data_IF_987011145768
#
_entry.id   IF_987011145768
#
_cell.length_a   1.000
_cell.length_b   1.000
_cell.length_c   1.000
_cell.angle_alpha   90.00
_cell.angle_beta   90.00
_cell.angle_gamma   90.00
#
_symmetry.space_group_name_H-M   'P 1'
#
loop_
_entity.id
_entity.type
_entity.pdbx_description
1 polymer ?
#
# COMPACT_ATOMS: atom_id res chain seq x y z
N UNK A 1 -38.01 -21.25 -9.45
CA UNK A 1 -36.92 -20.67 -10.48
C UNK A 1 -36.45 -19.12 -10.08
N UNK A 2 -35.26 -19.63 -8.77
CA UNK A 2 -34.62 -18.31 -8.06
C UNK A 2 -34.21 -17.41 -8.91
N UNK A 3 -34.32 -15.76 -8.70
CA UNK A 3 -33.83 -14.72 -8.95
C UNK A 3 -32.74 -14.19 -9.70
N UNK A 4 -31.70 -15.19 -9.38
CA UNK A 4 -30.14 -15.66 -9.94
C UNK A 4 -30.46 -15.63 -11.35
N UNK A 5 -31.41 -16.04 -11.74
CA UNK A 5 -31.25 -16.84 -13.54
C UNK A 5 -31.77 -15.31 -14.42
N UNK A 6 -31.92 -14.35 -13.86
CA UNK A 6 -33.07 -13.35 -14.70
C UNK A 6 -31.10 -12.23 -14.48
N UNK A 7 -30.63 -12.10 -13.61
CA UNK A 7 -29.50 -11.35 -14.04
C UNK A 7 -28.69 -12.01 -15.08
N UNK A 8 -28.04 -13.09 -15.23
CA UNK A 8 -27.48 -13.62 -16.35
C UNK A 8 -27.63 -13.78 -17.25
N UNK A 9 -29.04 -13.92 -17.96
CA UNK A 9 -29.75 -13.82 -19.14
C UNK A 9 -29.22 -12.10 -19.34
N UNK A 10 -29.54 -10.87 -18.76
CA UNK A 10 -29.75 -9.64 -19.22
C UNK A 10 -28.30 -9.22 -19.32
N UNK A 11 -27.56 -9.55 -18.89
CA UNK A 11 -26.03 -9.51 -19.11
C UNK A 11 -25.20 -10.11 -20.64
N UNK A 12 -25.85 -11.39 -20.93
CA UNK A 12 -25.17 -11.84 -22.48
C UNK A 12 -25.78 -10.81 -23.89
N UNK A 13 -27.35 -10.57 -23.41
CA UNK A 13 -27.64 -9.19 -24.55
C UNK A 13 -26.63 -7.93 -24.57
N UNK A 14 -26.51 -7.67 -23.50
CA UNK A 14 -26.08 -5.86 -23.33
C UNK A 14 -24.40 -6.08 -23.80
N UNK A 15 -23.50 -7.43 -23.76
CA UNK A 15 -22.43 -7.55 -24.18
C UNK A 15 -22.49 -7.67 -25.48
N UNK A 16 -23.12 -8.45 -26.32
CA UNK A 16 -23.58 -8.30 -27.67
C UNK A 16 -23.58 -7.39 -28.42
N UNK A 17 -24.43 -5.98 -27.86
CA UNK A 17 -24.67 -4.93 -28.60
C UNK A 17 -23.21 -3.64 -28.19
N UNK A 18 -22.20 -3.97 -27.29
CA UNK A 18 -21.48 -3.37 -26.97
C UNK A 18 -20.06 -3.17 -27.97
N UNK A 19 -19.81 -4.60 -28.73
CA UNK A 19 -19.07 -5.10 -29.31
C UNK A 19 -18.59 -4.56 -30.70
N UNK A 20 -19.13 -3.20 -30.68
CA UNK A 20 -19.39 -2.60 -32.52
C UNK A 20 -18.58 -1.56 -32.54
N UNK A 21 -18.69 -0.51 -31.29
CA UNK A 21 -18.32 0.62 -32.00
C UNK A 21 -18.02 1.59 -31.15
N UNK A 22 -17.26 1.45 -29.79
CA UNK A 22 -16.99 2.85 -29.22
C UNK A 22 -15.46 2.63 -27.95
N UNK A 23 -14.13 3.04 -28.63
CA UNK A 23 -13.23 3.10 -27.73
C UNK A 23 -12.81 3.83 -26.17
N UNK A 24 -13.60 5.18 -26.49
CA UNK A 24 -13.96 5.98 -25.04
C UNK A 24 -14.79 5.60 -24.03
N UNK A 25 -16.01 4.16 -24.66
CA UNK A 25 -16.91 3.83 -23.80
C UNK A 25 -15.73 2.42 -23.23
N UNK A 26 -15.14 1.63 -23.24
CA UNK A 26 -13.89 0.70 -23.06
C UNK A 26 -12.97 1.29 -21.94
N UNK A 27 -12.60 2.25 -22.06
CA UNK A 27 -11.69 3.43 -21.27
C UNK A 27 -12.79 3.83 -19.92
N UNK A 28 -13.76 4.19 -19.95
CA UNK A 28 -14.75 4.19 -19.06
C UNK A 28 -14.70 2.82 -18.48
N UNK A 29 -15.67 2.27 -19.11
CA UNK A 29 -15.37 0.81 -18.32
C UNK A 29 -14.24 0.05 -17.54
N UNK A 30 -13.08 0.35 -18.03
CA UNK A 30 -12.21 -0.47 -17.04
C UNK A 30 -11.83 0.18 -16.17
N UNK A 31 -12.15 1.88 -16.06
CA UNK A 31 -12.07 2.82 -14.82
C UNK A 31 -13.18 2.24 -13.96
N UNK A 32 -14.34 1.85 -14.40
CA UNK A 32 -15.80 1.29 -13.89
C UNK A 32 -15.29 0.12 -13.29
N UNK A 33 -15.15 -0.97 -14.13
CA UNK A 33 -14.43 -2.33 -13.37
C UNK A 33 -13.07 -2.22 -12.70
N UNK A 34 -12.15 -1.28 -12.96
CA UNK A 34 -10.95 -0.76 -11.78
C UNK A 34 -11.83 -0.25 -10.29
N UNK A 35 -12.47 0.40 -10.72
CA UNK A 35 -13.67 0.55 -9.31
C UNK A 35 -14.46 0.01 -8.94
N UNK A 36 -15.11 -1.09 -9.59
CA UNK A 36 -15.72 -2.16 -9.05
C UNK A 36 -14.73 -3.27 -8.43
N UNK A 37 -13.72 -3.57 -9.29
CA UNK A 37 -13.03 -4.66 -8.59
C UNK A 37 -12.27 -3.83 -7.02
N UNK A 38 -11.96 -2.87 -7.12
CA UNK A 38 -11.21 -2.27 -5.89
C UNK A 38 -12.71 -1.88 -4.83
N UNK A 39 -13.78 -1.81 -5.28
CA UNK A 39 -14.72 -1.87 -4.53
C UNK A 39 -15.12 -3.50 -3.78
N UNK A 40 -15.13 -4.35 -4.89
CA UNK A 40 -15.31 -5.59 -4.50
C UNK A 40 -14.33 -6.08 -4.01
N UNK A 41 -13.27 -6.16 -3.93
CA UNK A 41 -12.07 -6.38 -3.00
C UNK A 41 -11.91 -5.52 -1.89
N UNK A 42 -12.10 -4.26 -1.61
CA UNK A 42 -12.60 -3.84 -0.57
C UNK A 42 -14.11 -4.05 0.43
N UNK A 43 -14.98 -4.42 -0.49
CA UNK A 43 -16.21 -5.51 0.33
C UNK A 43 -15.94 -6.62 0.57
N UNK A 44 -15.05 -7.60 -0.28
CA UNK A 44 -14.74 -9.02 0.57
C UNK A 44 -13.46 -9.06 1.52
N UNK A 45 -12.90 -7.62 1.38
CA UNK A 45 -11.89 -7.30 2.48
C UNK A 45 -12.32 -7.05 4.08
N UNK A 46 -13.23 -5.84 3.70
CA UNK A 46 -13.48 -4.96 5.05
C UNK A 46 -14.85 -5.58 5.01
N UNK A 47 -15.62 -6.41 4.53
CA UNK A 47 -17.16 -6.40 5.37
C UNK A 47 -16.55 -7.57 6.56
N UNK A 48 -15.68 -9.13 6.32
CA UNK A 48 -15.29 -10.41 6.87
C UNK A 48 -14.34 -9.41 8.02
N UNK A 49 -13.57 -8.40 7.53
CA UNK A 49 -12.59 -7.52 8.58
C UNK A 49 -13.56 -6.70 9.75
N UNK A 50 -14.44 -6.26 9.26
CA UNK A 50 -15.04 -5.21 10.10
C UNK A 50 -16.23 -6.44 11.46
N UNK A 51 -16.73 -7.65 10.50
CA UNK A 51 -17.11 -8.55 11.27
C UNK A 51 -16.65 -9.65 11.93
N UNK A 52 -15.73 -9.71 11.62
CA UNK A 52 -14.48 -10.61 12.67
C UNK A 52 -13.52 -9.70 13.52
N UNK A 53 -13.59 -8.43 13.70
CA UNK A 53 -12.89 -7.45 14.43
C UNK A 53 -14.39 -7.32 15.18
N UNK A 54 -15.31 -6.72 14.93
CA UNK A 54 -17.03 -6.60 16.33
C UNK A 54 -16.58 -7.87 16.63
N UNK A 55 -16.22 -8.88 16.82
CA UNK A 55 -16.65 -10.33 17.22
C UNK A 55 -15.21 -10.51 17.98
N UNK A 56 -13.94 -10.36 17.39
CA UNK A 56 -12.98 -10.30 18.20
C UNK A 56 -12.77 -9.68 19.48
N UNK A 57 -13.50 -8.15 19.83
CA UNK A 57 -13.11 -7.23 20.76
C UNK A 57 -13.90 -7.61 21.76
N UNK A 58 -15.08 -8.54 21.37
CA UNK A 58 -16.36 -9.24 22.42
C UNK A 58 -14.98 -10.60 23.17
N UNK A 59 -14.28 -11.09 22.56
CA UNK A 59 -13.95 -12.65 23.57
C UNK A 59 -12.41 -12.45 23.23
N UNK A 60 -11.27 -11.78 24.36
CA UNK A 60 -9.78 -11.92 24.33
C UNK A 60 -9.28 -12.93 23.62
N UNK A 61 -9.71 -13.78 22.50
CA UNK A 61 -8.70 -14.54 21.64
C UNK A 61 -8.44 -14.27 19.97
N UNK A 62 -8.05 -12.38 20.62
CA UNK A 62 -7.51 -11.90 18.80
C UNK A 62 -6.78 -12.35 18.26
N UNK A 63 -5.45 -12.86 18.56
CA UNK A 63 -4.61 -13.85 17.61
C UNK A 63 -4.99 -14.81 16.70
N UNK A 64 -6.14 -15.56 16.91
CA UNK A 64 -6.13 -16.70 16.35
C UNK A 64 -7.16 -16.54 15.83
N UNK A 65 -7.93 -15.56 15.94
CA UNK A 65 -9.10 -15.34 14.68
C UNK A 65 -8.63 -14.10 13.46
N UNK A 66 -7.65 -13.37 13.99
CA UNK A 66 -6.61 -12.90 13.01
C UNK A 66 -5.96 -13.32 12.12
N UNK A 67 -5.26 -14.57 12.18
CA UNK A 67 -4.50 -15.45 11.49
C UNK A 67 -5.35 -16.01 10.98
N UNK A 68 -6.64 -16.51 11.25
CA UNK A 68 -8.19 -17.60 10.31
C UNK A 68 -8.16 -16.29 9.36
N UNK A 69 -8.59 -14.80 9.97
CA UNK A 69 -8.71 -14.09 8.42
C UNK A 69 -7.59 -14.05 7.56
N UNK A 70 -6.46 -13.97 8.13
CA UNK A 70 -5.03 -13.60 6.67
C UNK A 70 -5.51 -14.87 6.18
N UNK A 71 -5.51 -16.27 6.62
CA UNK A 71 -5.91 -17.64 6.07
C UNK A 71 -6.99 -17.48 5.29
N UNK A 72 -8.18 -16.95 5.07
CA UNK A 72 -9.12 -17.04 4.45
C UNK A 72 -8.64 -16.13 3.09
N UNK A 73 -8.03 -14.99 3.33
CA UNK A 73 -7.87 -13.65 2.59
C UNK A 73 -7.17 -14.59 1.50
N UNK A 74 -5.87 -15.30 2.04
CA UNK A 74 -4.80 -15.93 1.16
C UNK A 74 -5.59 -17.53 0.52
N UNK A 75 -6.34 -17.66 0.73
CA UNK A 75 -7.45 -18.43 0.43
C UNK A 75 -8.63 -18.13 -0.62
N UNK A 76 -8.85 -17.31 -0.62
CA UNK A 76 -9.93 -16.48 -1.62
C UNK A 76 -9.33 -15.59 -2.80
N UNK A 77 -8.09 -15.52 -2.38
CA UNK A 77 -6.98 -15.35 -3.71
C UNK A 77 -6.54 -16.81 -4.62
N UNK A 78 -6.20 -17.16 -3.77
CA UNK A 78 -5.97 -18.86 -4.73
C UNK A 78 -6.74 -19.06 -5.46
N UNK A 79 -8.04 -18.83 -4.70
CA UNK A 79 -9.46 -19.38 -5.72
C UNK A 79 -10.16 -18.50 -6.53
N UNK A 80 -9.96 -17.30 -6.59
CA UNK A 80 -9.57 -16.46 -7.52
C UNK A 80 -9.44 -16.27 -9.43
N UNK A 81 -7.72 -16.95 -8.39
CA UNK A 81 -7.07 -16.84 -9.46
C UNK A 81 -7.20 -18.35 -10.28
N UNK A 82 -7.03 -19.36 -9.59
CA UNK A 82 -7.45 -21.01 -9.99
C UNK A 82 -8.66 -20.41 -11.11
N UNK A 83 -9.92 -20.09 -10.76
CA UNK A 83 -11.57 -19.76 -11.50
C UNK A 83 -10.57 -18.89 -12.93
N UNK A 84 -10.04 -17.98 -12.38
CA UNK A 84 -9.74 -16.75 -13.65
C UNK A 84 -8.55 -17.75 -14.61
N UNK A 85 -7.53 -18.58 -14.21
CA UNK A 85 -6.96 -19.51 -14.80
C UNK A 85 -7.60 -20.80 -15.76
N UNK A 86 -8.59 -21.46 -15.23
CA UNK A 86 -9.40 -22.30 -15.75
C UNK A 86 -10.84 -21.84 -16.62
N UNK A 87 -10.85 -20.46 -16.62
CA UNK A 87 -11.43 -19.77 -17.84
C UNK A 87 -10.73 -19.46 -19.27
N UNK A 88 -9.53 -19.17 -18.57
CA UNK A 88 -7.98 -18.85 -20.12
C UNK A 88 -7.95 -20.00 -20.45
N UNK A 89 -7.43 -21.46 -20.00
CA UNK A 89 -6.92 -22.76 -20.40
C UNK A 89 -7.04 -22.88 -21.77
N UNK A 90 -7.98 -22.40 -22.22
CA UNK A 90 -8.53 -22.81 -23.38
C UNK A 90 -7.88 -22.00 -24.68
N UNK A 91 -7.35 -20.91 -24.24
CA UNK A 91 -6.30 -20.04 -25.25
C UNK A 91 -4.74 -19.94 -25.04
N UNK A 92 -4.46 -20.38 -24.25
CA UNK A 92 -2.54 -20.87 -23.98
C UNK A 92 -2.15 -22.04 -23.05
N UNK A 93 -1.66 -22.57 -24.01
CA UNK A 93 -1.15 -23.71 -23.47
C UNK A 93 0.52 -23.55 -22.82
N UNK A 94 0.35 -22.31 -21.74
CA UNK A 94 1.79 -22.39 -21.49
C UNK A 94 1.73 -22.79 -20.39
N UNK A 95 2.07 -23.87 -19.99
CA UNK A 95 2.48 -24.32 -18.81
C UNK A 95 3.39 -23.52 -18.06
N UNK A 96 3.56 -23.61 -16.62
CA UNK A 96 4.61 -22.92 -16.24
C UNK A 96 4.50 -21.55 -15.62
N UNK A 97 3.54 -20.74 -16.10
CA UNK A 97 3.58 -19.07 -15.46
C UNK A 97 2.32 -18.65 -14.68
N UNK A 98 2.71 -17.99 -13.56
CA UNK A 98 1.01 -17.77 -13.02
C UNK A 98 0.45 -16.61 -13.95
N UNK A 99 -1.22 -17.05 -14.10
CA UNK A 99 -2.40 -16.48 -15.20
C UNK A 99 -2.81 -15.37 -14.14
N UNK A 100 -3.07 -14.20 -14.58
CA UNK A 100 -3.91 -13.17 -14.02
C UNK A 100 -4.44 -12.39 -14.85
N UNK A 101 -5.26 -11.21 -14.85
CA UNK A 101 -5.08 -10.68 -15.37
C UNK A 101 -4.78 -9.33 -15.63
N UNK A 102 -4.44 -8.27 -15.80
CA UNK A 102 -3.42 -7.08 -16.26
C UNK A 102 -4.18 -6.33 -14.98
N UNK A 103 -5.60 -5.81 -14.80
CA UNK A 103 -6.11 -5.08 -14.07
C UNK A 103 -5.87 -5.26 -12.40
N UNK A 104 -5.38 -6.51 -12.03
CA UNK A 104 -5.56 -7.48 -11.17
C UNK A 104 -4.10 -7.71 -10.98
N UNK A 105 -3.16 -7.17 -11.00
CA UNK A 105 -1.30 -7.28 -11.08
C UNK A 105 -0.93 -6.84 -9.76
N UNK A 106 -1.59 -6.02 -9.08
CA UNK A 106 -1.42 -5.47 -7.96
C UNK A 106 -2.28 -5.96 -6.73
N UNK A 107 -3.28 -7.20 -6.95
CA UNK A 107 -3.93 -8.07 -6.35
C UNK A 107 -3.19 -7.88 -5.10
N UNK A 108 -2.04 -9.02 -5.48
CA UNK A 108 -1.50 -9.91 -4.56
C UNK A 108 -0.80 -9.09 -3.71
N UNK A 109 -0.03 -8.24 -4.20
CA UNK A 109 0.37 -7.35 -3.19
C UNK A 109 -0.29 -6.45 -2.25
N UNK A 110 -1.02 -6.06 -2.76
CA UNK A 110 -1.94 -5.11 -1.68
C UNK A 110 -2.77 -6.48 -0.54
N UNK A 111 -3.08 -7.74 -1.05
CA UNK A 111 -3.30 -9.01 0.05
C UNK A 111 -2.30 -8.91 0.97
N UNK A 112 -0.82 -9.24 0.49
CA UNK A 112 0.28 -9.36 1.71
C UNK A 112 0.23 -8.39 2.33
N UNK A 113 0.13 -6.87 1.64
CA UNK A 113 0.62 -5.60 2.72
C UNK A 113 -0.72 -5.35 3.85
N UNK A 114 -1.54 -6.09 3.54
CA UNK A 114 -2.98 -6.25 4.81
C UNK A 114 -2.68 -7.01 5.34
N UNK A 115 -2.27 -8.21 4.78
CA UNK A 115 -1.91 -9.74 5.96
C UNK A 115 -0.40 -9.04 6.88
N UNK A 116 0.08 -7.74 6.65
CA UNK A 116 1.40 -7.63 6.97
C UNK A 116 0.88 -6.32 7.77
N UNK A 117 -0.03 -5.49 7.57
CA UNK A 117 -0.50 -4.39 8.21
C UNK A 117 -0.95 -4.68 9.75
N UNK A 118 -0.73 -3.53 10.37
CA UNK A 118 -0.88 -3.06 12.31
C UNK A 118 -2.52 -3.74 12.19
N UNK A 119 -3.32 -3.68 11.27
CA UNK A 119 -4.32 -4.28 11.77
C UNK A 119 -5.07 -5.43 11.98
N UNK A 120 -4.24 -6.24 10.84
CA UNK A 120 -4.58 -7.93 11.00
C UNK A 120 -2.55 -8.37 11.37
N UNK A 121 -2.10 -7.91 11.65
CA UNK A 121 -0.67 -8.89 12.59
C UNK A 121 -1.18 -9.27 14.12
N UNK A 122 -0.91 -10.76 14.05
CA UNK A 122 -0.99 -11.26 15.14
C UNK A 122 0.34 -12.03 15.35
N UNK A 123 0.83 -11.25 17.13
CA UNK A 123 2.00 -11.31 17.70
C UNK A 123 3.43 -10.33 17.41
N UNK A 124 2.49 -8.90 16.83
CA UNK A 124 3.89 -8.19 17.64
C UNK A 124 3.39 -7.97 18.82
N UNK A 125 4.36 -7.97 20.16
CA UNK A 125 4.39 -7.87 21.57
C UNK A 125 4.57 -6.15 21.99
N UNK A 126 5.27 -5.63 20.56
CA UNK A 126 5.85 -4.11 20.66
C UNK A 126 4.48 -3.29 20.41
N UNK A 127 3.67 -3.86 19.94
CA UNK A 127 2.24 -3.09 19.16
C UNK A 127 1.14 -2.55 20.57
N UNK A 128 0.85 -1.20 20.81
CA UNK A 128 0.06 -0.79 21.76
C UNK A 128 -1.51 -1.86 20.91
N UNK A 129 -2.65 -1.50 22.24
CA UNK A 129 -3.66 -2.04 22.01
C UNK A 129 -4.45 -1.00 20.97
N UNK A 130 -4.12 0.17 21.32
CA UNK A 130 -4.88 1.25 21.06
C UNK A 130 -4.44 1.35 19.67
N UNK A 131 -3.22 1.58 19.60
CA UNK A 131 -2.83 1.54 17.90
C UNK A 131 -3.57 0.57 17.11
N UNK A 132 -3.41 -1.28 17.20
CA UNK A 132 -3.79 -2.11 16.52
C UNK A 132 -5.33 -1.55 16.66
N UNK A 133 -6.07 -0.97 17.69
CA UNK A 133 -7.61 -0.73 17.05
C UNK A 133 -7.43 0.34 16.64
N UNK A 134 -7.19 1.31 16.26
CA UNK A 134 -6.93 2.74 15.91
C UNK A 134 -6.65 2.37 14.25
N UNK A 135 -5.76 1.86 13.57
CA UNK A 135 -5.20 0.93 12.39
C UNK A 135 -6.97 0.19 11.46
N UNK A 136 -7.07 -0.57 12.52
CA UNK A 136 -8.88 -1.19 12.20
C UNK A 136 -9.43 -0.29 12.09
N UNK A 137 -9.72 0.51 12.86
CA UNK A 137 -10.67 1.32 12.88
C UNK A 137 -11.00 2.65 11.41
N UNK A 138 -9.33 3.00 11.42
CA UNK A 138 -9.21 3.33 10.30
C UNK A 138 -9.25 2.65 8.97
N UNK A 139 -8.85 1.56 8.50
CA UNK A 139 -10.12 0.56 7.84
C UNK A 139 -10.88 0.52 7.75
N UNK A 140 -11.87 0.66 8.46
CA UNK A 140 -13.12 0.36 8.62
C UNK A 140 -13.97 1.78 7.93
N UNK A 141 -13.25 3.06 8.02
CA UNK A 141 -13.74 4.28 7.56
C UNK A 141 -13.46 4.84 6.64
N UNK A 142 -11.81 4.85 6.01
CA UNK A 142 -11.51 5.15 4.69
C UNK A 142 -11.87 4.97 3.53
N UNK A 143 -11.96 6.36 2.54
CA UNK A 143 -12.58 6.10 1.28
C UNK A 143 -11.51 4.65 0.50
N UNK A 144 -11.75 4.46 -0.52
CA UNK A 144 -11.75 2.93 -1.43
C UNK A 144 -9.90 3.89 -1.59
N UNK A 145 -9.69 5.04 -2.39
CA UNK A 145 -8.43 5.26 -2.55
C UNK A 145 -7.19 5.57 -1.56
N UNK A 146 -7.87 6.00 -0.42
CA UNK A 146 -6.74 6.28 0.93
C UNK A 146 -6.54 4.82 1.45
N UNK A 147 -7.60 4.14 1.90
CA UNK A 147 -7.74 2.76 2.03
C UNK A 147 -6.05 2.17 1.16
N UNK A 148 -5.98 2.18 0.22
CA UNK A 148 -5.33 1.46 -0.79
C UNK A 148 -3.77 2.10 -0.56
N UNK A 149 -3.53 3.49 -0.47
CA UNK A 149 -2.42 3.94 0.46
C UNK A 149 -2.04 3.67 1.67
N UNK A 150 -3.35 3.93 2.67
CA UNK A 150 -2.75 3.17 4.01
C UNK A 150 -2.30 1.82 4.32
N UNK A 151 -3.07 1.18 3.35
CA UNK A 151 -2.33 -0.56 3.28
C UNK A 151 -1.23 -0.23 2.36
N UNK A 152 -1.00 0.14 1.65
CA UNK A 152 0.49 0.32 0.67
C UNK A 152 1.06 1.81 0.58
N UNK A 153 1.71 2.15 1.81
CA UNK A 153 1.80 3.64 1.45
C UNK A 153 2.99 4.16 0.31
N UNK A 154 3.26 5.18 -0.28
CA UNK A 154 3.63 5.65 -1.33
C UNK A 154 5.43 6.21 -0.74
N UNK A 155 5.94 5.24 -1.18
CA UNK A 155 7.97 6.17 -1.02
C UNK A 155 8.21 6.49 -1.81
N UNK A 156 9.06 7.84 -1.99
CA UNK A 156 9.62 8.37 -2.52
C UNK A 156 10.95 8.54 -2.56
N UNK A 157 12.03 8.80 -3.59
CA UNK A 157 13.47 9.07 -3.38
C UNK A 157 13.34 11.10 -3.96
N UNK A 158 13.73 11.74 -3.35
CA UNK A 158 13.84 13.25 -2.90
C UNK A 158 15.23 13.60 -3.64
N UNK A 159 16.12 13.12 -3.17
CA UNK A 159 17.49 13.89 -3.66
C UNK A 159 17.49 14.19 -4.58
N UNK A 160 17.40 13.62 -6.27
CA UNK A 160 17.32 13.63 -7.74
C UNK A 160 15.96 15.05 -7.64
N UNK A 161 15.15 14.71 -7.27
CA UNK A 161 13.89 15.63 -7.45
C UNK A 161 14.01 17.00 -6.52
N UNK A 162 15.02 16.90 -5.97
CA UNK A 162 15.03 18.58 -5.18
C UNK A 162 15.97 19.77 -6.00
N UNK A 163 16.91 18.71 -6.71
CA UNK A 163 17.65 19.29 -7.53
C UNK A 163 17.49 19.93 -9.03
N UNK A 164 15.66 19.50 -9.13
CA UNK A 164 15.03 20.29 -10.41
C UNK A 164 14.10 21.61 -10.03
N UNK A 165 14.22 22.34 -11.01
CA UNK A 165 13.04 23.30 -10.87
C UNK A 165 12.13 22.89 -10.53
N UNK A 166 11.19 23.64 -9.42
CA UNK A 166 10.16 23.73 -8.68
C UNK A 166 8.75 23.12 -10.30
N UNK A 167 8.28 23.48 -10.91
CA UNK A 167 7.24 23.33 -12.05
C UNK A 167 7.55 21.89 -12.54
N UNK A 168 8.66 20.94 -12.46
CA UNK A 168 9.09 20.35 -13.14
C UNK A 168 8.72 18.90 -12.17
N UNK A 169 8.84 19.16 -10.66
CA UNK A 169 9.00 18.14 -9.41
C UNK A 169 7.67 16.93 -9.63
N UNK A 170 6.54 17.53 -10.25
CA UNK A 170 5.67 16.20 -10.24
C UNK A 170 5.83 15.27 -11.17
N UNK A 171 6.87 15.44 -12.33
CA UNK A 171 6.85 14.76 -13.46
C UNK A 171 8.45 14.04 -12.52
N UNK A 172 9.09 14.43 -11.56
CA UNK A 172 10.19 13.95 -11.24
C UNK A 172 9.71 12.66 -10.15
N UNK A 173 9.06 12.74 -9.56
CA UNK A 173 8.42 11.92 -8.49
C UNK A 173 7.95 10.80 -9.27
N UNK A 174 9.16 9.83 -8.57
CA UNK A 174 8.83 8.02 -9.10
C UNK A 174 8.51 7.70 -7.58
N UNK A 175 7.45 6.96 -7.74
CA UNK A 175 7.13 5.66 -6.31
C UNK A 175 7.99 4.13 -6.58
N UNK A 176 8.62 4.44 -5.56
CA UNK A 176 9.30 3.24 -5.14
C UNK A 176 8.39 1.94 -4.91
N UNK A 177 8.86 0.75 -5.01
CA UNK A 177 9.05 -0.37 -4.16
C UNK A 177 9.55 0.01 -2.62
N UNK A 178 8.14 -0.96 -1.60
CA UNK A 178 8.20 -1.00 -0.20
C UNK A 178 9.47 -2.02 -0.01
N UNK A 179 10.70 -1.82 0.02
CA UNK A 179 11.62 -2.72 0.27
C UNK A 179 12.54 -1.58 0.59
N UNK A 180 13.91 -2.36 1.29
CA UNK A 180 14.81 -2.28 1.99
C UNK A 180 16.15 -1.62 0.77
N UNK A 181 15.21 -2.94 -0.43
CA UNK A 181 16.95 -2.45 -1.33
C UNK A 181 16.70 -1.49 -2.03
N UNK A 182 15.82 -1.04 -1.76
CA UNK A 182 15.30 0.53 -2.39
C UNK A 182 15.93 2.42 -1.86
N UNK A 183 16.42 1.75 -0.36
CA UNK A 183 17.20 2.52 0.61
C UNK A 183 18.16 2.86 -0.08
N UNK A 184 19.15 3.43 0.06
CA UNK A 184 20.09 4.03 0.08
C UNK A 184 20.57 4.71 1.56
N UNK A 185 21.93 4.53 2.01
CA UNK A 185 22.54 5.23 2.88
C UNK A 185 23.02 6.49 2.91
N UNK A 186 23.08 7.25 1.85
CA UNK A 186 23.16 8.52 1.23
C UNK A 186 22.24 9.07 0.60
N UNK A 187 21.04 8.62 0.99
CA UNK A 187 19.20 8.62 0.04
C UNK A 187 18.47 9.68 0.68
N UNK A 188 17.71 10.08 0.38
CA UNK A 188 16.60 11.24 1.26
C UNK A 188 15.28 10.70 0.43
N UNK A 189 14.71 10.23 1.46
CA UNK A 189 13.09 9.16 1.09
C UNK A 189 11.90 9.72 1.89
N UNK A 190 10.94 9.98 0.91
CA UNK A 190 9.45 10.33 1.60
C UNK A 190 8.69 9.56 1.50
N UNK A 191 7.79 8.91 3.10
CA UNK A 191 7.02 7.74 2.94
C UNK A 191 5.86 8.40 2.88
N UNK A 192 4.69 8.65 2.43
CA UNK A 192 3.25 9.22 2.49
C UNK A 192 2.72 7.97 2.63
N UNK A 193 1.83 8.09 3.97
CA UNK A 193 0.86 6.75 4.39
C UNK A 193 -0.46 7.77 4.45
N UNK A 194 -0.53 8.47 3.46
CA UNK A 194 -2.08 9.44 3.66
C UNK A 194 -2.17 10.60 4.93
N UNK A 195 -1.53 9.92 5.90
CA UNK A 195 -1.87 10.58 7.23
C UNK A 195 -0.45 11.61 7.73
N UNK A 196 0.77 11.03 7.48
CA UNK A 196 2.01 11.62 7.97
C UNK A 196 3.18 11.70 6.32
N UNK A 197 3.75 12.50 6.78
CA UNK A 197 5.04 12.44 5.74
C UNK A 197 6.33 12.42 6.56
N UNK A 198 6.50 10.82 6.51
CA UNK A 198 7.63 10.75 7.03
C UNK A 198 9.17 11.13 5.80
N UNK A 199 9.58 11.79 6.59
CA UNK A 199 10.72 12.18 5.89
C UNK A 199 11.62 11.19 6.49
N UNK A 200 12.79 10.01 6.10
CA UNK A 200 14.18 9.40 6.04
C UNK A 200 15.33 9.72 5.99
N UNK A 201 16.19 9.97 6.79
CA UNK A 201 17.31 10.41 6.47
C UNK A 201 18.40 9.68 6.14
N UNK A 202 19.00 9.22 5.65
CA UNK A 202 20.36 8.36 5.30
C UNK A 202 21.61 8.87 6.42
N UNK A 203 22.21 7.22 6.63
CA UNK A 203 23.36 7.82 7.63
C UNK A 203 24.53 8.19 7.08
N UNK A 204 24.54 8.55 5.88
CA UNK A 204 25.41 8.78 4.74
C UNK A 204 25.16 10.33 4.13
N UNK A 205 23.69 10.48 4.71
CA UNK A 205 23.23 11.68 3.43
C UNK A 205 24.00 13.11 3.91
N UNK A 206 24.14 13.82 2.33
CA UNK A 206 24.83 14.91 2.80
C UNK A 206 24.56 15.75 3.94
N UNK A 207 25.63 16.27 4.78
CA UNK A 207 25.38 17.55 5.79
C UNK A 207 24.79 18.57 5.63
N UNK A 208 25.39 18.84 4.26
CA UNK A 208 24.76 20.60 3.71
C UNK A 208 23.33 20.04 3.26
N UNK A 209 22.98 19.38 3.10
CA UNK A 209 21.22 18.88 2.04
C UNK A 209 20.78 18.48 3.25
N UNK A 210 21.19 18.28 3.94
CA UNK A 210 20.17 17.74 5.49
C UNK A 210 20.15 18.81 6.03
N UNK A 211 21.10 20.14 6.93
CA UNK A 211 20.83 21.41 7.04
C UNK A 211 19.94 22.23 6.31
N UNK A 212 20.11 22.13 5.14
CA UNK A 212 19.19 22.80 4.18
C UNK A 212 17.60 22.87 4.36
N UNK A 213 17.36 21.58 4.80
CA UNK A 213 16.04 21.06 4.45
C UNK A 213 15.43 20.84 6.30
N UNK A 214 16.35 21.07 7.06
CA UNK A 214 16.22 20.90 8.56
C UNK A 214 15.85 22.10 8.98
N UNK A 215 16.92 23.34 8.48
CA UNK A 215 17.31 24.51 8.84
C UNK A 215 17.71 24.47 10.09
N UNK A 216 18.28 22.81 11.01
CA UNK A 216 19.05 23.21 11.81
C UNK A 216 20.27 22.20 11.67
N UNK A 217 21.12 22.62 12.16
CA UNK A 217 22.50 21.81 12.67
C UNK A 217 22.57 20.97 13.47
N UNK A 218 22.05 19.65 12.71
CA UNK A 218 22.15 18.01 13.87
C UNK A 218 22.60 18.01 14.97
N UNK A 219 23.93 18.51 15.14
CA UNK A 219 24.94 19.13 16.35
C UNK A 219 24.24 19.49 17.41
N UNK A 220 23.06 20.55 17.00
CA UNK A 220 22.32 21.32 17.93
C UNK A 220 21.24 20.93 18.35
N UNK A 221 20.46 19.66 17.43
CA UNK A 221 18.91 18.73 18.02
C UNK A 221 19.20 17.45 18.05
N UNK A 222 19.78 16.89 18.88
CA UNK A 222 19.88 15.58 19.12
C UNK A 222 18.18 14.83 19.25
N UNK A 223 17.37 15.61 19.60
CA UNK A 223 15.71 14.93 19.24
C UNK A 223 15.11 15.28 18.00
N UNK A 224 15.24 14.20 17.17
CA UNK A 224 14.42 14.75 15.70
C UNK A 224 13.10 14.85 15.26
N UNK A 225 12.84 13.95 16.77
CA UNK A 225 10.98 14.01 16.76
C UNK A 225 10.18 15.40 16.83
N UNK A 226 10.89 16.51 17.86
CA UNK A 226 10.53 17.99 17.99
C UNK A 226 10.88 18.59 16.53
N UNK A 227 11.59 18.34 15.34
CA UNK A 227 12.06 18.85 14.39
C UNK A 227 10.34 19.69 13.43
N UNK A 228 10.22 20.87 13.43
CA UNK A 228 9.17 21.44 12.43
C UNK A 228 9.81 21.61 11.14
N UNK A 229 9.77 21.09 10.39
CA UNK A 229 10.26 21.59 8.97
C UNK A 229 9.26 22.90 8.48
N UNK A 230 10.34 23.53 7.87
CA UNK A 230 9.80 25.21 7.53
C UNK A 230 10.72 25.44 6.51
N UNK A 231 9.90 26.10 5.45
CA UNK A 231 10.49 26.31 4.39
C UNK A 231 12.18 27.51 4.83
N UNK A 232 12.99 27.36 4.23
CA UNK A 232 14.43 28.32 5.08
C UNK A 232 15.09 28.83 3.52
N UNK A 233 15.18 29.85 3.67
CA UNK A 233 16.28 30.69 2.67
C UNK A 233 17.38 29.84 1.74
N UNK A 234 16.78 28.60 1.13
CA UNK A 234 17.72 27.70 0.07
C UNK A 234 16.70 27.11 -0.95
N UNK A 235 17.46 27.59 -1.56
CA UNK A 235 16.47 26.24 -3.23
C UNK A 235 16.36 24.66 -2.64
N UNK A 236 17.22 24.28 -2.05
CA UNK A 236 16.43 22.57 -1.23
C UNK A 236 15.29 22.77 -0.37
N UNK A 237 15.34 23.51 0.20
CA UNK A 237 13.97 23.56 1.35
C UNK A 237 12.77 24.02 0.29
N UNK A 238 13.12 25.42 -0.52
CA UNK A 238 11.84 25.35 -0.97
C UNK A 238 11.42 24.14 -2.19
N UNK A 239 11.94 23.85 -2.53
CA UNK A 239 11.93 22.46 -3.63
C UNK A 239 11.35 21.59 -2.73
N UNK A 240 11.89 21.07 -1.46
CA UNK A 240 10.90 19.83 -0.21
C UNK A 240 9.46 20.51 -0.21
N UNK A 241 9.43 22.22 0.59
CA UNK A 241 7.90 22.47 0.48
C UNK A 241 7.40 22.55 -0.53
N UNK A 242 7.28 22.64 -2.12
CA UNK A 242 6.62 22.80 -2.98
C UNK A 242 6.20 20.79 -3.10
N UNK A 243 7.24 20.12 -3.03
CA UNK A 243 6.92 18.60 -3.21
C UNK A 243 5.89 17.96 -1.98
N UNK A 244 6.13 18.95 -0.86
CA UNK A 244 5.30 18.61 0.27
C UNK A 244 3.93 19.10 0.29
N UNK A 245 3.62 20.38 -0.79
CA UNK A 245 2.70 20.86 -1.20
C UNK A 245 1.70 20.23 -2.74
N UNK A 246 2.83 19.59 -3.44
CA UNK A 246 2.09 18.78 -4.48
C UNK A 246 1.35 17.74 -4.15
N UNK A 247 1.76 16.80 -3.32
CA UNK A 247 1.45 15.64 -2.68
C UNK A 247 0.12 16.46 -2.01
N UNK A 248 0.19 16.98 -0.85
CA UNK A 248 -1.22 17.43 -0.45
C UNK A 248 -2.40 17.41 -0.78
N UNK A 249 -1.89 18.76 -2.30
CA UNK A 249 -3.18 18.82 -3.48
C UNK A 249 -3.57 17.60 -3.97
N UNK A 250 -2.73 16.18 -4.03
CA UNK A 250 -3.24 15.10 -4.23
C UNK A 250 -4.38 14.38 -3.74
N UNK A 251 -4.63 14.80 -2.41
CA UNK A 251 -5.50 14.38 -1.69
C UNK A 251 -5.53 15.72 0.05
N UNK A 252 -6.70 16.34 -0.77
CA UNK A 252 -6.47 17.38 0.55
C UNK A 252 -7.68 17.17 1.62
N UNK A 253 -7.52 15.81 1.67
CA UNK A 253 -8.59 15.14 3.05
C UNK A 253 -8.24 15.35 4.16
N UNK A 254 -6.83 15.22 4.59
CA UNK A 254 -6.06 15.49 5.60
C UNK A 254 -5.10 16.18 5.75
N UNK A 255 -3.93 16.92 6.66
CA UNK A 255 -3.03 17.73 6.81
C UNK A 255 -2.24 16.84 7.11
N UNK A 256 -1.08 16.54 6.19
CA UNK A 256 -0.26 14.93 6.89
C UNK A 256 1.50 16.24 7.32
N UNK A 257 1.47 15.79 8.25
CA UNK A 257 2.11 16.04 9.15
C UNK A 257 3.74 15.61 8.95
N UNK A 258 4.76 16.19 8.26
CA UNK A 258 6.18 15.44 8.46
C UNK A 258 6.52 15.36 9.51
N UNK A 259 7.39 14.59 9.76
CA UNK A 259 7.91 13.67 10.65
C UNK A 259 9.09 13.08 10.36
N UNK A 260 10.31 13.63 10.89
CA UNK A 260 11.71 13.28 10.75
C UNK A 260 12.46 11.80 10.93
N UNK A 261 12.71 10.83 11.10
CA UNK A 261 13.77 10.12 11.43
C UNK A 261 15.04 9.95 10.50
N UNK A 262 16.21 9.32 11.17
CA UNK A 262 16.99 9.07 10.56
C UNK A 262 17.72 7.68 10.51
N UNK A 263 18.37 7.09 9.56
CA UNK A 263 19.04 5.43 9.49
C UNK A 263 20.03 5.43 10.67
N UNK A 264 19.25 4.21 12.00
CA UNK A 264 20.14 3.70 12.97
C UNK A 264 18.87 4.39 14.15
N UNK A 265 17.61 4.95 13.89
CA UNK A 265 16.99 5.75 15.21
C UNK A 265 16.26 4.36 15.93
N UNK A 266 16.57 3.59 16.39
CA UNK A 266 15.92 2.45 16.89
C UNK A 266 15.42 3.28 18.13
N UNK A 267 13.89 2.62 18.28
CA UNK A 267 13.31 1.84 17.82
C UNK A 267 12.24 2.49 16.36
N UNK A 268 12.35 4.10 16.93
CA UNK A 268 11.94 4.96 15.60
C UNK A 268 11.85 4.16 14.76
N UNK A 269 12.95 4.24 13.62
CA UNK A 269 13.07 3.72 12.30
C UNK A 269 12.14 2.75 12.36
N UNK A 270 12.33 1.42 12.86
CA UNK A 270 11.89 0.28 13.02
C UNK A 270 10.60 0.34 13.05
N UNK A 271 9.83 1.40 13.89
CA UNK A 271 8.39 1.63 13.64
C UNK A 271 7.85 2.39 12.61
N UNK A 272 8.48 3.12 12.35
CA UNK A 272 7.98 4.37 11.41
C UNK A 272 8.29 4.09 9.77
N UNK A 273 9.26 3.46 9.28
CA UNK A 273 10.01 3.01 8.27
C UNK A 273 9.47 1.63 8.04
N UNK A 274 10.74 0.61 8.89
CA UNK A 274 10.67 -0.70 8.32
C UNK A 274 9.59 -1.60 8.43
N UNK A 275 9.13 -1.37 9.41
CA UNK A 275 7.32 -1.92 9.19
C UNK A 275 6.35 -1.64 8.33
N UNK A 276 7.19 -0.70 7.56
CA UNK A 276 6.11 -0.22 6.19
C UNK A 276 6.85 -1.10 5.02
N UNK A 277 7.31 -1.84 5.25
CA UNK A 277 8.39 -2.23 3.86
C UNK A 277 8.11 -3.44 3.87
N UNK A 278 6.67 -3.82 3.08
CA UNK A 278 5.90 -4.74 3.02
C UNK A 278 6.07 -5.91 2.34
N UNK A 279 7.19 -5.55 1.00
CA UNK A 279 7.91 -6.24 0.77
C UNK A 279 9.06 -7.21 1.21
N UNK A 280 9.67 -7.01 1.86
CA UNK A 280 10.77 -7.80 2.47
C UNK A 280 9.77 -8.56 3.36
N UNK A 281 10.77 -9.74 3.38
CA UNK A 281 10.59 -10.81 4.68
C UNK A 281 10.65 -10.07 6.35
N UNK A 282 9.68 -9.83 6.81
CA UNK A 282 9.56 -9.88 8.10
C UNK A 282 9.50 -11.40 9.37
N UNK A 283 9.44 -10.50 10.67
CA UNK A 283 9.77 -11.53 11.66
C UNK A 283 8.39 -12.35 11.51
N UNK A 284 8.17 -14.10 11.19
CA UNK A 284 7.24 -14.93 10.61
C UNK A 284 6.03 -14.45 9.71
N UNK A 285 6.86 -13.84 8.79
CA UNK A 285 6.24 -13.39 7.59
C UNK A 285 7.53 -13.23 6.18
N UNK A 286 6.40 -14.27 5.22
CA UNK A 286 7.09 -13.94 3.67
C UNK A 286 7.26 -12.66 3.10
N UNK A 287 8.51 -13.09 1.98
CA UNK A 287 8.75 -11.92 1.34
C UNK A 287 7.43 -12.20 0.07
N UNK A 288 7.77 -10.35 -0.71
CA UNK A 288 6.75 -10.91 -1.75
C UNK A 288 6.75 -12.11 -2.67
N UNK A 289 8.15 -12.10 -3.22
CA UNK A 289 8.53 -12.89 -4.16
C UNK A 289 8.21 -14.53 -3.78
N UNK A 290 8.70 -14.51 -2.32
CA UNK A 290 8.23 -15.84 -1.95
C UNK A 290 6.55 -16.46 -1.59
N UNK A 291 6.36 -15.32 -1.05
CA UNK A 291 4.59 -15.31 -1.32
C UNK A 291 3.87 -15.21 -2.43
N UNK A 292 4.21 -15.23 -3.57
CA UNK A 292 3.92 -15.24 -5.00
C UNK A 292 4.02 -16.56 -5.39
N UNK A 293 5.47 -17.22 -4.76
CA UNK A 293 5.66 -18.61 -5.23
C UNK A 293 5.15 -19.38 -4.76
N UNK A 294 4.41 -19.19 -3.38
CA UNK A 294 3.60 -19.99 -2.75
C UNK A 294 2.17 -20.11 -2.81
N UNK A 295 1.78 -18.72 -3.56
CA UNK A 295 0.26 -18.65 -3.99
C UNK A 295 0.00 -19.63 -5.73
N UNK A 296 1.39 -19.70 -6.34
CA UNK A 296 1.26 -20.27 -7.50
C UNK A 296 1.58 -21.38 -7.08
N UNK A 297 2.28 -22.44 -6.14
CA UNK A 297 1.82 -23.53 -5.54
C UNK A 297 0.38 -24.18 -5.26
N UNK A 298 -0.21 -23.06 -4.52
CA UNK A 298 -1.13 -23.80 -4.08
C UNK A 298 -2.43 -23.57 -4.80
N UNK A 299 -1.96 -22.43 -6.07
CA UNK A 299 -3.08 -23.18 -7.04
C UNK A 299 -3.16 -24.38 -7.89
N UNK A 300 -1.95 -24.59 -8.09
CA UNK A 300 -1.53 -26.21 -8.89
C UNK A 300 -2.45 -27.51 -7.71
N UNK A 301 -1.53 -26.78 -6.20
CA UNK A 301 -2.33 -28.27 -5.60
C UNK A 301 -3.45 -28.64 -5.18
N UNK A 302 -4.19 -27.72 -5.37
CA UNK A 302 -5.74 -27.79 -5.06
C UNK A 302 -6.33 -28.45 -5.96
N UNK A 303 -6.42 -29.83 -6.21
CA UNK A 303 -6.56 -30.51 -7.32
C UNK A 303 -8.46 -31.01 -6.48
#
# INVERSE_FOLDING_TARGET
MTTQTVYTFKWRCYIHHLLVNDVSGWIQLLQLWSQILVKCIIKQILVPLCQCWLESVSKNSLSDKLDSVRQQLQLKLVKSLKEYRNLYIVQHRIGGRLIYPESLRYLPLYILALCKSLALCGGYADVSLDEHCAAGFSMMILPARRLLNFIYPSLYRLDEALAVEPDMIDGALKRLPLTLQCLDTAGLYLLDDGFTFLVWLGRMLQPELMNDILGVSLSNFPDLSKIQLRECDNNHSRNFMAVLRALRERDSSCYQLPRVVRQGEQPREGFLLLSNLVEDQMTGTSSYMDWILQIHRQMRSSG
#
